data_IF_016446179442
#
_entry.id   IF_016446179442
#
_cell.length_a   1.000
_cell.length_b   1.000
_cell.length_c   1.000
_cell.angle_alpha   90.00
_cell.angle_beta   90.00
_cell.angle_gamma   90.00
#
_symmetry.space_group_name_H-M   'P 1'
#
loop_
_entity.id
_entity.type
_entity.pdbx_description
1 polymer ?
#
# COMPACT_ATOMS: atom_id res chain seq x y z
N UNK A 1 2.42 1.80 -16.80
CA UNK A 1 1.16 2.48 -16.42
C UNK A 1 1.87 4.35 -16.12
N UNK A 2 1.44 5.30 -16.03
CA UNK A 2 1.77 6.27 -16.08
C UNK A 2 1.31 6.62 -14.72
N UNK A 3 0.22 6.90 -13.68
CA UNK A 3 0.27 7.38 -12.94
C UNK A 3 -1.46 6.65 -12.27
N UNK A 4 -1.18 6.11 -10.70
CA UNK A 4 -2.67 6.08 -9.75
C UNK A 4 -2.54 6.58 -8.57
N UNK A 5 -3.76 6.77 -8.61
CA UNK A 5 -4.50 7.78 -7.59
C UNK A 5 -5.79 7.03 -6.57
N UNK A 6 -4.96 6.46 -5.27
CA UNK A 6 -5.86 5.57 -4.65
C UNK A 6 -6.54 6.63 -3.71
N UNK A 7 -8.27 6.75 -4.10
CA UNK A 7 -9.00 7.93 -3.58
C UNK A 7 -9.21 6.82 -2.00
N UNK A 8 -9.34 8.30 -0.80
CA UNK A 8 -9.83 7.62 0.65
C UNK A 8 -8.74 6.17 0.61
N UNK A 9 -7.62 5.67 0.16
CA UNK A 9 -7.04 4.96 0.76
C UNK A 9 -5.69 5.40 1.11
N UNK A 10 -5.35 5.39 2.19
CA UNK A 10 -4.06 6.52 2.78
C UNK A 10 -2.88 4.82 2.79
N UNK A 11 -2.90 4.25 1.97
CA UNK A 11 -1.49 3.19 1.88
C UNK A 11 -0.71 3.73 2.49
N UNK A 12 0.00 5.04 2.54
CA UNK A 12 1.63 5.35 3.50
C UNK A 12 0.62 5.06 4.92
N UNK A 13 -0.57 5.48 5.24
CA UNK A 13 -0.52 5.73 7.18
C UNK A 13 -0.50 4.02 7.36
N UNK A 14 -1.40 3.19 6.60
CA UNK A 14 -0.71 1.85 6.50
C UNK A 14 0.53 1.56 7.10
N UNK A 15 1.55 1.62 6.22
CA UNK A 15 2.45 1.19 6.27
C UNK A 15 3.12 1.98 7.45
N UNK A 16 3.34 3.23 7.72
CA UNK A 16 3.92 4.16 8.67
C UNK A 16 3.37 3.28 9.89
N UNK A 17 2.00 3.36 10.08
CA UNK A 17 1.85 2.69 11.82
C UNK A 17 1.69 1.27 12.12
N UNK A 18 2.22 0.47 10.70
CA UNK A 18 1.97 -1.20 10.45
C UNK A 18 1.83 -2.02 11.86
N UNK A 19 3.53 -0.88 12.38
CA UNK A 19 3.65 -1.96 13.49
C UNK A 19 3.42 -1.61 15.43
N UNK A 20 2.66 -0.59 15.04
CA UNK A 20 1.89 0.58 16.59
C UNK A 20 0.85 -0.12 17.19
N UNK A 21 0.19 -1.18 15.98
CA UNK A 21 -1.35 -2.00 16.30
C UNK A 21 -2.45 -0.98 16.60
N UNK A 22 -1.80 0.40 15.92
CA UNK A 22 -2.72 1.42 15.30
C UNK A 22 -3.95 0.99 14.31
N UNK A 23 -3.49 0.54 13.51
CA UNK A 23 -4.08 0.14 12.33
C UNK A 23 -4.17 -1.57 11.89
N UNK A 24 -5.51 -2.08 11.37
CA UNK A 24 -5.58 -3.89 11.56
C UNK A 24 -5.14 -4.24 10.86
N UNK A 25 -4.09 -5.41 11.37
CA UNK A 25 -3.07 -5.81 10.38
C UNK A 25 -3.36 -6.37 9.10
N UNK A 26 -4.66 -6.81 9.04
CA UNK A 26 -5.29 -7.21 7.68
C UNK A 26 -5.41 -6.53 6.59
N UNK A 27 -5.37 -4.91 7.22
CA UNK A 27 -5.60 -3.88 6.41
C UNK A 27 -4.41 -3.28 5.77
N UNK A 28 -3.19 -3.46 6.89
CA UNK A 28 -2.03 -3.17 6.59
C UNK A 28 -1.11 -3.70 5.88
N UNK A 29 -1.79 -5.29 5.80
CA UNK A 29 -1.18 -6.33 4.60
C UNK A 29 -1.65 -6.36 3.07
N UNK A 30 -2.78 -6.00 2.98
CA UNK A 30 -3.81 -5.32 1.74
C UNK A 30 -2.78 -4.10 1.36
N UNK A 31 -2.62 -3.26 1.92
CA UNK A 31 -1.83 -2.17 1.72
C UNK A 31 -0.44 -2.08 1.47
N UNK A 32 0.63 -3.67 1.75
CA UNK A 32 1.54 -4.08 1.61
C UNK A 32 1.44 -5.00 -0.09
N UNK A 33 0.63 -5.41 -0.20
CA UNK A 33 0.46 -6.41 -1.53
C UNK A 33 0.29 -5.33 -2.66
N UNK A 34 -0.85 -3.97 -2.46
CA UNK A 34 -1.04 -3.61 -3.80
C UNK A 34 0.31 -2.51 -3.64
N UNK A 35 0.88 -2.02 -3.16
CA UNK A 35 2.25 -1.36 -3.15
C UNK A 35 3.56 -1.90 -3.84
N UNK A 36 3.46 -2.95 -3.40
CA UNK A 36 4.77 -4.39 -3.82
C UNK A 36 4.15 -4.27 -5.27
N UNK A 37 2.61 -4.96 -5.38
CA UNK A 37 2.42 -5.06 -7.17
C UNK A 37 2.55 -3.62 -7.80
N UNK A 38 2.01 -2.53 -7.47
CA UNK A 38 2.75 -1.84 -8.28
C UNK A 38 4.66 -1.42 -8.34
N UNK A 39 5.19 -1.65 -7.69
CA UNK A 39 6.88 -1.38 -7.89
C UNK A 39 7.32 -2.29 -8.68
N UNK A 40 6.70 -3.38 -8.43
CA UNK A 40 6.94 -4.80 -9.97
C UNK A 40 6.35 -4.58 -11.27
N UNK A 41 5.24 -3.74 -11.08
CA UNK A 41 4.90 -3.51 -12.44
C UNK A 41 5.49 -2.27 -12.99
N UNK A 42 5.72 -1.49 -12.45
CA UNK A 42 6.46 -0.32 -13.00
C UNK A 42 7.59 -0.74 -13.32
N UNK A 43 8.41 -1.65 -13.19
CA UNK A 43 9.60 -2.07 -13.56
C UNK A 43 9.81 -3.34 -14.53
N UNK A 44 8.38 -3.46 -14.87
CA UNK A 44 8.16 -4.87 -15.67
C UNK A 44 7.80 -3.95 -16.91
N UNK A 45 6.55 -2.94 -16.90
CA UNK A 45 5.72 -2.62 -17.82
C UNK A 45 5.68 -1.23 -17.77
#
# INVERSE_FOLDING_TARGET
LLLIANYNNDIGEYWEYSDTGFTPIELSNEAYKLGVNYIIYSMTH
#
